data_IF_727255448632
#
_entry.id   IF_727255448632
#
_cell.length_a   1.000
_cell.length_b   1.000
_cell.length_c   1.000
_cell.angle_alpha   90.00
_cell.angle_beta   90.00
_cell.angle_gamma   90.00
#
_symmetry.space_group_name_H-M   'P 1'
#
loop_
_entity.id
_entity.type
_entity.pdbx_description
1 polymer ?
#
# COMPACT_ATOMS: atom_id res chain seq x y z
N UNK A 1 -27.16 17.62 0.76
CA UNK A 1 -27.41 16.06 1.82
C UNK A 1 -26.55 15.93 2.67
N UNK A 2 -26.75 15.31 3.86
CA UNK A 2 -24.86 15.38 4.34
C UNK A 2 -24.65 13.62 4.14
N UNK A 3 -23.22 13.78 3.25
CA UNK A 3 -22.43 12.50 3.42
C UNK A 3 -22.93 11.39 4.45
N UNK A 4 -23.11 10.38 3.96
CA UNK A 4 -23.06 9.20 4.98
C UNK A 4 -21.89 8.51 5.19
N UNK A 5 -21.17 8.68 6.46
CA UNK A 5 -20.10 7.71 6.78
C UNK A 5 -19.89 6.84 7.35
N UNK A 6 -20.00 5.63 6.89
CA UNK A 6 -19.63 4.27 7.60
C UNK A 6 -18.35 4.19 7.93
N UNK A 7 -18.18 3.79 9.11
CA UNK A 7 -16.76 3.00 9.67
C UNK A 7 -16.82 1.41 8.97
N UNK A 8 -15.77 1.19 8.75
CA UNK A 8 -15.46 -0.27 7.63
C UNK A 8 -14.31 -0.82 8.77
N UNK A 9 -13.03 -0.66 9.18
CA UNK A 9 -12.80 -0.93 9.62
C UNK A 9 -12.03 -0.18 10.65
N UNK A 10 -12.15 -0.58 12.17
CA UNK A 10 -12.07 0.14 13.52
C UNK A 10 -10.25 -0.07 13.93
N UNK A 11 -9.60 0.94 14.71
CA UNK A 11 -8.49 0.76 15.33
C UNK A 11 -8.09 -0.92 15.14
N UNK A 12 -8.56 -1.57 16.24
CA UNK A 12 -8.64 -2.97 15.93
C UNK A 12 -8.56 -3.87 15.03
N UNK A 13 -9.53 -3.91 14.10
CA UNK A 13 -9.02 -4.35 12.95
C UNK A 13 -8.29 -3.87 11.98
N UNK A 14 -7.97 -3.07 12.29
CA UNK A 14 -7.01 -2.37 11.24
C UNK A 14 -5.58 -3.46 11.70
N UNK A 15 -5.20 -3.30 12.87
CA UNK A 15 -4.04 -3.83 14.13
C UNK A 15 -4.05 -5.27 13.74
N UNK A 16 -5.24 -6.38 13.83
CA UNK A 16 -6.04 -7.63 13.13
C UNK A 16 -4.97 -7.59 11.66
N UNK A 17 -5.99 -7.49 10.86
CA UNK A 17 -5.41 -6.94 9.56
C UNK A 17 -3.96 -6.24 9.46
N UNK A 18 -3.46 -6.30 9.80
CA UNK A 18 -1.78 -5.63 9.14
C UNK A 18 -1.65 -7.21 9.95
N UNK A 19 -1.54 -7.55 11.12
CA UNK A 19 -1.01 -8.89 11.27
C UNK A 19 -1.12 -9.84 10.58
N UNK A 20 -2.20 -10.22 10.13
CA UNK A 20 -2.62 -11.57 9.31
C UNK A 20 -1.47 -10.75 7.56
N UNK A 21 -1.86 -9.63 7.12
CA UNK A 21 -1.38 -9.50 5.71
C UNK A 21 0.20 -9.84 6.03
N UNK A 22 0.76 -9.72 6.96
CA UNK A 22 2.35 -9.83 7.59
C UNK A 22 2.32 -11.33 7.74
N UNK A 23 1.84 -12.03 8.42
CA UNK A 23 2.32 -13.49 8.31
C UNK A 23 1.63 -14.12 6.66
N UNK A 24 0.58 -13.83 5.94
CA UNK A 24 0.28 -13.94 4.82
C UNK A 24 2.20 -13.84 3.54
N UNK A 25 2.38 -12.60 3.87
CA UNK A 25 3.93 -12.37 3.08
C UNK A 25 5.05 -13.10 3.71
N UNK A 26 5.28 -13.34 4.57
CA UNK A 26 5.72 -14.48 5.34
C UNK A 26 5.97 -15.47 4.53
N UNK A 27 4.60 -16.10 4.55
CA UNK A 27 4.25 -17.59 4.59
C UNK A 27 4.66 -17.81 2.32
N UNK A 28 4.64 -16.34 2.16
CA UNK A 28 4.70 -16.35 0.82
C UNK A 28 6.23 -15.94 0.17
N UNK A 29 6.95 -15.66 1.04
CA UNK A 29 8.38 -15.29 1.08
C UNK A 29 9.70 -16.38 1.42
N UNK A 30 10.17 -16.93 0.39
CA UNK A 30 11.53 -18.34 0.30
C UNK A 30 12.43 -17.53 1.53
N UNK A 31 13.03 -16.49 1.03
CA UNK A 31 14.41 -15.88 2.02
C UNK A 31 13.98 -14.51 2.62
N UNK A 32 13.46 -14.27 3.09
CA UNK A 32 13.23 -12.86 3.82
C UNK A 32 14.58 -11.55 4.03
N UNK A 33 15.90 -12.11 4.09
CA UNK A 33 17.09 -11.15 3.78
C UNK A 33 16.99 -11.03 2.62
N UNK A 34 15.91 -10.77 1.32
CA UNK A 34 15.41 -10.53 0.03
C UNK A 34 14.42 -9.53 -0.03
N UNK A 35 13.69 -9.73 1.13
CA UNK A 35 12.18 -9.25 1.17
C UNK A 35 12.59 -7.60 1.06
N UNK A 36 12.11 -6.78 0.74
CA UNK A 36 11.68 -5.38 0.89
C UNK A 36 10.65 -4.99 0.62
N UNK A 37 9.82 -4.02 1.58
CA UNK A 37 8.57 -3.73 1.66
C UNK A 37 8.96 -2.27 1.21
N UNK A 38 7.90 -1.84 -0.25
CA UNK A 38 7.80 -0.52 -0.74
C UNK A 38 6.79 0.16 -0.55
N UNK A 39 6.73 1.00 0.17
CA UNK A 39 5.06 1.98 0.64
C UNK A 39 5.42 3.19 -0.66
N UNK A 40 3.83 3.13 -1.45
CA UNK A 40 3.67 4.51 -2.03
C UNK A 40 3.00 5.66 -0.88
N UNK A 41 3.99 6.57 -1.47
CA UNK A 41 3.77 7.48 -0.10
C UNK A 41 2.43 8.14 -0.61
N UNK A 42 1.79 8.60 0.58
CA UNK A 42 1.68 8.87 1.84
C UNK A 42 1.93 7.55 2.44
N UNK A 43 0.61 7.27 3.18
CA UNK A 43 0.04 6.24 3.56
C UNK A 43 0.42 4.90 3.51
N UNK A 44 0.58 4.18 1.84
CA UNK A 44 1.35 3.10 1.84
C UNK A 44 2.81 3.17 2.69
N UNK A 45 3.82 4.34 2.60
CA UNK A 45 4.90 4.02 3.47
C UNK A 45 4.62 3.80 4.82
N UNK A 46 3.74 4.17 5.05
CA UNK A 46 3.43 4.23 6.88
C UNK A 46 3.04 2.57 7.27
N UNK A 47 2.03 2.26 6.17
CA UNK A 47 1.85 0.64 6.25
C UNK A 47 3.12 -0.27 5.70
N UNK A 48 3.97 0.02 4.70
CA UNK A 48 4.84 -0.76 5.01
C UNK A 48 5.99 -0.88 6.49
N UNK A 49 6.06 0.16 7.05
CA UNK A 49 7.20 0.03 8.06
C UNK A 49 6.12 -0.67 9.40
N UNK A 50 4.31 -0.37 9.30
CA UNK A 50 3.89 -1.14 10.14
C UNK A 50 3.76 -3.01 10.12
N UNK A 51 3.93 -3.09 8.51
CA UNK A 51 4.57 -4.28 8.32
C UNK A 51 5.13 -5.21 8.42
N UNK A 52 6.67 -4.04 8.12
CA UNK A 52 8.04 -4.85 8.97
C UNK A 52 7.53 -5.20 10.37
N UNK A 53 7.46 -3.92 11.31
CA UNK A 53 7.69 -4.41 12.26
C UNK A 53 6.88 -5.59 12.84
N UNK A 54 5.48 -5.91 11.87
CA UNK A 54 5.23 -7.18 12.87
C UNK A 54 5.77 -8.23 11.70
N UNK A 55 6.49 -8.09 10.85
CA UNK A 55 7.22 -9.12 10.22
C UNK A 55 8.23 -9.67 11.08
N UNK A 56 9.39 -8.44 11.66
CA UNK A 56 9.98 -8.28 12.53
C UNK A 56 9.43 -9.12 13.97
N UNK A 57 8.20 -8.65 14.75
CA UNK A 57 8.00 -9.38 15.85
C UNK A 57 7.76 -10.94 15.31
N UNK A 58 6.51 -11.43 14.54
CA UNK A 58 7.17 -12.75 14.39
C UNK A 58 7.98 -13.48 13.98
N UNK A 59 9.36 -13.00 13.27
CA UNK A 59 10.24 -13.84 12.75
C UNK A 59 11.59 -13.09 13.19
N UNK A 60 11.67 -12.23 13.99
CA UNK A 60 12.85 -12.01 14.28
C UNK A 60 14.28 -11.15 13.52
N UNK A 61 13.33 -11.08 12.19
CA UNK A 61 14.34 -10.07 11.21
C UNK A 61 13.98 -8.42 11.03
N UNK A 62 14.80 -8.23 10.90
CA UNK A 62 14.66 -7.03 10.63
C UNK A 62 14.49 -6.59 8.99
N UNK A 63 13.21 -6.26 8.68
CA UNK A 63 12.97 -5.96 6.95
C UNK A 63 13.46 -4.80 6.31
N UNK A 64 13.93 -4.70 4.98
CA UNK A 64 14.24 -3.27 4.53
C UNK A 64 12.76 -2.43 4.03
N UNK A 65 13.11 -1.32 4.35
CA UNK A 65 11.60 -0.76 3.72
C UNK A 65 12.26 0.87 3.10
N UNK A 66 11.58 0.81 2.33
CA UNK A 66 11.68 1.99 1.58
C UNK A 66 10.56 2.93 1.48
N UNK A 67 10.46 4.36 0.76
CA UNK A 67 9.35 5.09 0.48
C UNK A 67 9.73 5.51 -0.64
N UNK A 68 8.21 5.38 -1.85
CA UNK A 68 8.16 5.76 -3.35
C UNK A 68 7.66 6.64 -3.00
N UNK A 69 7.61 8.13 -3.92
CA UNK A 69 7.14 8.93 -4.93
C UNK A 69 6.94 8.12 -5.86
N UNK A 70 5.49 8.17 -6.59
CA UNK A 70 5.25 8.22 -7.82
C UNK A 70 4.73 9.34 -8.96
N UNK A 71 4.46 10.23 -8.25
CA UNK A 71 4.20 11.94 -8.61
C UNK A 71 4.66 12.09 -10.39
N UNK A 72 5.96 11.78 -10.01
CA UNK A 72 6.32 12.01 -11.95
C UNK A 72 5.65 10.83 -12.84
N UNK A 73 5.40 9.49 -12.35
CA UNK A 73 5.24 8.09 -13.47
C UNK A 73 3.94 8.41 -13.47
N UNK A 74 2.83 9.18 -12.72
CA UNK A 74 1.25 8.99 -13.05
C UNK A 74 1.02 10.13 -14.32
N UNK A 75 0.02 9.60 -15.04
CA UNK A 75 -0.60 9.45 -16.55
C UNK A 75 -1.92 10.59 -16.26
N UNK A 76 -2.33 10.51 -15.08
CA UNK A 76 -3.34 11.31 -14.34
C UNK A 76 -3.18 12.34 -13.88
N UNK A 77 -1.97 13.05 -13.91
CA UNK A 77 -1.70 14.47 -13.30
C UNK A 77 -2.55 15.36 -13.25
N UNK A 78 -3.37 15.75 -14.41
CA UNK A 78 -4.41 17.31 -15.21
C UNK A 78 -5.53 16.65 -14.06
N UNK A 79 -6.04 15.62 -13.59
CA UNK A 79 -7.01 15.03 -13.49
C UNK A 79 -7.42 15.41 -11.69
N UNK A 80 -5.85 15.09 -11.31
CA UNK A 80 -5.50 14.90 -9.48
C UNK A 80 -5.42 16.08 -8.78
N UNK A 81 -4.83 16.82 -9.85
CA UNK A 81 -4.55 18.63 -8.79
C UNK A 81 -2.87 18.04 -8.44
N UNK A 82 -2.07 19.14 -8.54
CA UNK A 82 -0.72 19.37 -8.50
C UNK A 82 0.20 18.78 -7.12
N UNK A 83 0.21 18.19 -6.64
CA UNK A 83 0.64 17.33 -5.45
C UNK A 83 2.20 18.06 -5.26
N UNK A 84 2.55 18.44 -4.78
CA UNK A 84 4.38 18.48 -4.75
C UNK A 84 4.65 17.37 -4.07
N UNK A 85 5.59 16.85 -5.19
CA UNK A 85 6.94 15.87 -5.07
C UNK A 85 7.62 15.26 -3.97
N UNK A 86 7.65 14.45 -3.40
CA UNK A 86 8.17 13.88 -2.19
C UNK A 86 9.57 13.06 -2.51
N UNK A 87 10.35 13.22 -2.02
CA UNK A 87 12.14 12.76 -2.58
C UNK A 87 11.66 11.27 -2.51
N UNK A 88 12.16 9.71 -3.12
CA UNK A 88 11.97 8.60 -3.15
C UNK A 88 12.83 8.26 -2.15
N UNK A 89 12.26 7.71 -1.03
CA UNK A 89 13.48 6.87 0.18
C UNK A 89 13.84 5.75 -0.25
N UNK A 90 15.11 5.21 -1.02
CA UNK A 90 15.12 3.88 -1.15
C UNK A 90 16.66 4.18 -1.18
N UNK A 91 17.01 3.65 0.09
CA UNK A 91 18.83 3.94 -0.32
C UNK A 91 19.41 1.91 -0.19
N UNK A 92 18.42 1.27 -0.40
CA UNK A 92 19.81 0.39 -1.65
C UNK A 92 19.16 0.34 -2.74
N UNK A 93 19.94 -1.02 -3.23
CA UNK A 93 19.54 -1.46 -4.85
C UNK A 93 18.24 -2.87 -4.45
N UNK A 94 17.28 -2.21 -5.45
CA UNK A 94 16.05 -3.41 -5.72
C UNK A 94 16.44 -4.68 -6.33
N UNK A 95 17.70 -4.84 -6.98
CA UNK A 95 17.91 -6.04 -7.90
C UNK A 95 17.96 -7.60 -7.17
N UNK A 96 17.69 -8.48 -7.83
CA UNK A 96 17.32 -9.64 -7.28
C UNK A 96 16.54 -9.80 -6.14
N UNK A 97 15.73 -8.55 -6.15
CA UNK A 97 15.27 -8.63 -4.18
C UNK A 97 13.59 -9.13 -4.55
N UNK A 98 13.31 -9.16 -3.69
CA UNK A 98 11.35 -9.90 -3.49
C UNK A 98 10.97 -8.20 -3.23
N UNK A 99 10.15 -7.36 -3.91
CA UNK A 99 9.86 -6.59 -3.36
C UNK A 99 8.01 -6.38 -3.17
N UNK A 100 7.29 -6.34 -2.24
CA UNK A 100 5.77 -5.57 -1.69
C UNK A 100 5.96 -4.47 -1.48
N UNK A 101 4.86 -4.12 -2.82
CA UNK A 101 4.83 -2.97 -3.10
C UNK A 101 3.28 -2.60 -1.74
N UNK A 102 3.39 -1.53 -1.25
CA UNK A 102 2.57 -1.53 0.28
C UNK A 102 1.36 -0.19 -0.74
N UNK A 103 0.31 -0.09 -0.06
CA UNK A 103 -0.50 0.65 -0.33
C UNK A 103 -2.15 0.98 0.35
N UNK A 104 -2.45 1.99 1.00
CA UNK A 104 -3.43 2.29 1.52
C UNK A 104 -5.09 1.27 0.59
N UNK A 105 -5.32 1.92 -0.15
CA UNK A 105 -6.57 1.25 -1.69
C UNK A 105 -6.30 1.19 -2.97
N UNK A 106 -6.28 0.14 -3.39
CA UNK A 106 -6.72 -0.08 -4.48
C UNK A 106 -8.06 0.31 -4.77
N UNK A 107 -8.05 1.00 -6.46
CA UNK A 107 -9.16 1.37 -7.21
C UNK A 107 -8.95 1.00 -8.46
N UNK A 108 -8.41 1.73 -9.60
CA UNK A 108 -8.66 1.93 -10.82
C UNK A 108 -7.40 1.06 -11.28
N UNK A 109 -6.12 1.20 -10.46
CA UNK A 109 -4.67 0.56 -10.43
C UNK A 109 -4.21 1.12 -11.12
N UNK A 110 -3.63 2.74 -11.47
CA UNK A 110 -3.20 3.34 -11.79
C UNK A 110 -2.10 3.92 -10.37
N UNK A 111 -2.09 4.26 -9.59
CA UNK A 111 -0.98 4.54 -9.08
C UNK A 111 -0.23 2.93 -8.90
N UNK A 112 -0.27 1.66 -8.87
CA UNK A 112 0.26 0.89 -8.95
C UNK A 112 0.99 0.48 -10.28
N UNK A 113 0.60 0.94 -11.14
CA UNK A 113 1.04 1.12 -12.96
C UNK A 113 2.27 1.63 -12.58
N UNK A 114 1.94 3.16 -12.00
CA UNK A 114 3.19 4.03 -11.77
C UNK A 114 4.35 3.69 -11.08
N UNK A 115 3.47 2.59 -10.11
CA UNK A 115 4.80 2.76 -9.30
C UNK A 115 5.60 1.40 -9.52
N UNK A 116 5.08 0.35 -10.30
CA UNK A 116 5.51 -0.58 -11.29
C UNK A 116 6.65 0.02 -12.07
N UNK A 117 6.45 1.31 -12.73
CA UNK A 117 7.26 2.33 -13.64
C UNK A 117 9.04 2.85 -12.88
N UNK A 118 8.28 3.15 -11.41
CA UNK A 118 9.60 3.71 -10.85
C UNK A 118 10.24 2.82 -10.00
N UNK A 119 9.98 1.86 -9.80
CA UNK A 119 10.83 0.78 -9.11
C UNK A 119 11.68 0.70 -10.81
N UNK A 120 11.93 0.59 -11.19
CA UNK A 120 12.62 0.40 -12.60
C UNK A 120 14.09 1.28 -12.27
N UNK A 121 13.89 2.73 -11.87
CA UNK A 121 15.01 3.42 -11.88
C UNK A 121 15.55 3.22 -10.10
N UNK A 122 15.13 2.32 -9.67
CA UNK A 122 16.15 1.50 -8.15
C UNK A 122 16.65 -0.01 -8.31
N UNK A 123 16.40 -0.81 -9.79
CA UNK A 123 17.18 -1.92 -9.69
C UNK A 123 15.73 -2.51 -10.48
N UNK A 124 16.13 -4.29 -10.86
CA UNK A 124 16.04 -5.20 -11.20
C UNK A 124 15.51 -6.03 -10.24
N UNK A 125 14.18 -6.11 -9.91
CA UNK A 125 13.80 -6.84 -8.75
C UNK A 125 13.63 -8.35 -9.63
N UNK A 126 13.60 -9.52 -8.53
CA UNK A 126 13.02 -10.82 -9.40
C UNK A 126 11.75 -11.35 -9.17
N UNK A 127 11.01 -10.25 -8.32
CA UNK A 127 9.58 -10.43 -8.04
C UNK A 127 8.94 -9.25 -7.67
N UNK A 128 7.75 -8.87 -8.09
CA UNK A 128 6.94 -7.80 -7.42
C UNK A 128 5.53 -8.30 -6.95
N UNK A 129 5.29 -8.14 -5.55
CA UNK A 129 4.14 -8.27 -5.38
C UNK A 129 3.12 -7.01 -5.08
N UNK A 130 2.16 -7.08 -4.44
CA UNK A 130 1.20 -6.04 -4.12
C UNK A 130 0.53 -6.41 -2.49
N UNK A 131 0.52 -5.26 -1.60
CA UNK A 131 0.07 -5.52 -0.64
C UNK A 131 -1.32 -4.35 -0.53
N UNK A 132 -2.25 -4.26 -0.29
CA UNK A 132 -3.29 -3.37 0.18
C UNK A 132 -4.06 -3.59 1.09
N UNK A 133 -4.39 -2.35 1.88
CA UNK A 133 -5.29 -2.58 3.36
C UNK A 133 -7.00 -2.81 2.72
N UNK A 134 -7.11 -1.94 1.68
CA UNK A 134 -8.55 -2.36 0.93
C UNK A 134 -8.21 -2.06 -0.39
N UNK A 135 -8.61 -3.44 -0.96
CA UNK A 135 -9.87 -3.26 -2.41
C UNK A 135 -11.10 -3.06 -2.60
N UNK A 136 -11.06 -1.40 -3.22
CA UNK A 136 -12.64 -1.30 -3.50
C UNK A 136 -13.19 -2.01 -4.48
N UNK A 137 -12.48 -2.59 -5.81
CA UNK A 137 -12.98 -3.05 -7.26
C UNK A 137 -12.83 -1.81 -8.21
N UNK A 138 -13.29 -2.07 -8.87
CA UNK A 138 -13.57 -1.37 -10.42
C UNK A 138 -11.94 -0.48 -10.97
N UNK A 139 -11.51 -1.93 -11.46
CA UNK A 139 -10.20 -1.75 -11.86
C UNK A 139 -10.29 -1.47 -13.53
N UNK A 140 -8.95 -0.39 -14.02
CA UNK A 140 -9.15 -0.01 -15.37
C UNK A 140 -7.83 -1.09 -15.99
N UNK A 141 -6.95 -1.43 -15.54
CA UNK A 141 -5.99 -2.21 -15.60
C UNK A 141 -5.99 -3.45 -15.14
N UNK A 142 -5.27 -4.54 -15.67
CA UNK A 142 -5.36 -5.85 -15.18
C UNK A 142 -4.48 -6.05 -14.09
N UNK A 143 -4.40 -5.53 -13.05
CA UNK A 143 -3.57 -5.42 -12.09
C UNK A 143 -4.45 -5.58 -10.58
N UNK A 144 -4.07 -6.79 -10.15
CA UNK A 144 -4.58 -6.87 -8.70
C UNK A 144 -3.85 -7.66 -7.69
N UNK A 145 -3.91 -7.23 -6.42
CA UNK A 145 -3.07 -7.53 -4.98
C UNK A 145 -2.66 -8.98 -4.79
N UNK A 146 -1.75 -9.31 -4.07
CA UNK A 146 -1.26 -10.34 -3.59
C UNK A 146 -1.90 -10.73 -2.18
N UNK A 147 -1.78 -9.59 -1.55
CA UNK A 147 -2.19 -9.63 -0.37
C UNK A 147 -3.21 -8.43 -0.32
N UNK A 148 -4.37 -8.99 0.50
CA UNK A 148 -5.57 -7.85 0.61
C UNK A 148 -5.89 -8.03 2.18
N UNK A 149 -6.44 -6.77 2.82
CA UNK A 149 -6.57 -6.55 4.09
C UNK A 149 -8.02 -6.93 3.89
N UNK A 150 -8.39 -6.58 3.54
CA UNK A 150 -10.40 -6.04 2.75
C UNK A 150 -10.66 -5.67 1.40
N UNK A 151 -11.48 -6.77 1.07
CA UNK A 151 -12.57 -6.65 0.36
C UNK A 151 -13.75 -5.83 0.43
N UNK A 152 -13.88 -4.80 -0.18
CA UNK A 152 -14.71 -3.73 0.33
C UNK A 152 -15.57 -3.29 -1.16
N UNK A 153 -16.80 -4.37 -1.67
CA UNK A 153 -17.75 -3.89 -2.75
C UNK A 153 -18.03 -2.50 -2.64
N UNK A 154 -18.29 -1.59 -3.47
CA UNK A 154 -18.35 -0.16 -3.40
C UNK A 154 -18.92 0.31 -4.58
N UNK A 155 -19.67 1.48 -4.32
CA UNK A 155 -20.40 2.35 -5.84
C UNK A 155 -19.27 2.72 -6.02
N UNK A 156 -18.95 3.46 -7.80
CA UNK A 156 -17.90 4.24 -8.29
C UNK A 156 -17.89 5.65 -7.68
N UNK A 157 -18.92 6.19 -7.17
CA UNK A 157 -18.84 7.60 -6.39
C UNK A 157 -18.69 7.35 -4.98
N UNK A 158 -18.95 6.39 -4.22
CA UNK A 158 -18.28 6.48 -3.37
C UNK A 158 -16.63 6.54 -2.56
N UNK A 159 -16.40 6.93 -1.97
CA UNK A 159 -14.92 7.45 -1.60
C UNK A 159 -14.61 6.54 0.11
N UNK A 160 -13.42 5.55 -0.42
CA UNK A 160 -12.51 5.10 1.15
C UNK A 160 -11.87 5.66 1.75
N UNK A 161 -11.61 6.30 2.51
CA UNK A 161 -10.49 7.30 3.45
C UNK A 161 -10.27 5.93 4.41
N UNK A 162 -8.42 5.87 4.17
CA UNK A 162 -8.00 5.87 5.34
C UNK A 162 -7.59 6.59 5.70
N UNK A 163 -7.53 6.11 7.70
CA UNK A 163 -6.67 7.09 8.10
C UNK A 163 -5.94 6.03 9.21
N UNK A 164 -4.61 6.76 9.20
CA UNK A 164 -3.32 6.40 10.55
C UNK A 164 -3.49 6.96 11.09
N UNK A 165 -2.66 6.95 12.73
CA UNK A 165 -2.22 7.31 13.50
C UNK A 165 -1.52 8.01 13.77
N UNK A 166 0.02 8.12 12.70
CA UNK A 166 0.73 8.98 12.37
C UNK A 166 0.93 9.98 11.65
N UNK A 167 -0.20 10.22 10.57
CA UNK A 167 -0.68 10.98 9.98
C UNK A 167 -1.92 11.62 9.94
N UNK A 168 -2.82 11.20 10.72
CA UNK A 168 -4.11 11.64 10.71
C UNK A 168 -4.90 11.47 12.15
N UNK A 169 -4.19 11.13 13.45
CA UNK A 169 -4.10 11.11 14.74
C UNK A 169 -4.84 10.44 15.15
N UNK A 170 -5.87 9.37 14.31
CA UNK A 170 -6.50 7.85 14.40
C UNK A 170 -6.07 6.85 13.60
N UNK A 171 -6.41 5.71 14.28
CA UNK A 171 -6.39 5.13 12.92
C UNK A 171 -7.74 4.13 12.80
N UNK A 172 -8.46 4.17 11.42
CA UNK A 172 -10.13 4.00 10.68
C UNK A 172 -10.00 3.78 9.42
N UNK A 173 -10.28 3.04 9.00
CA UNK A 173 -11.27 2.96 7.25
C UNK A 173 -12.76 3.33 7.55
N UNK A 174 -13.25 4.64 5.91
CA UNK A 174 -14.47 4.99 6.14
C UNK A 174 -15.07 4.97 4.78
N UNK A 175 -15.97 4.58 4.51
CA UNK A 175 -16.72 4.67 3.07
C UNK A 175 -17.48 5.69 3.40
N UNK A 176 -17.30 6.67 2.89
CA UNK A 176 -18.26 8.42 2.41
C UNK A 176 -19.16 8.04 0.89
N UNK A 177 -20.37 7.80 1.43
CA UNK A 177 -21.41 7.81 0.35
C UNK A 177 -22.06 9.05 0.70
N UNK A 178 -23.04 9.20 -0.57
CA UNK A 178 -23.61 10.60 -1.15
C UNK A 178 -25.54 10.20 -0.48
#
# INVERSE_FOLDING_TARGET
MSAKVIEILSSEEIRRTLTRLASQIVERTRDLSQLVLLGIYTRGALLAELLARQIETLEGVAISVGALDITFYRDDLDKIGLRTPTKSEIPFDLTGKTVVLVDDVIFKGRTIRAALNAVNDYGRPEVIRLAVLVDRGHRELPIHPDFIGKKLPTAKEEIVKVYLQNSDGRDAVELIAD
#
